data_IF_339304932418
#
_entry.id   IF_339304932418
#
_cell.length_a   1.000
_cell.length_b   1.000
_cell.length_c   1.000
_cell.angle_alpha   90.00
_cell.angle_beta   90.00
_cell.angle_gamma   90.00
#
_symmetry.space_group_name_H-M   'P 1'
#
loop_
_entity.id
_entity.type
_entity.pdbx_description
1 polymer ?
#
# COMPACT_ATOMS: atom_id res chain seq x y z
N UNK A 1 -2.18 -33.13 -6.36
CA UNK A 1 -3.01 -32.68 -4.89
C UNK A 1 -2.68 -32.76 -3.98
N UNK A 2 -1.92 -33.16 -4.08
CA UNK A 2 -0.94 -33.56 -2.11
C UNK A 2 0.29 -32.21 -2.07
N UNK A 3 0.77 -31.41 -2.76
CA UNK A 3 1.43 -30.22 -2.74
C UNK A 3 0.69 -29.50 -2.26
N UNK A 4 -0.70 -28.96 -1.95
CA UNK A 4 -1.80 -28.17 -2.09
C UNK A 4 -1.71 -28.80 -0.65
N UNK A 5 -2.02 -29.95 -0.27
CA UNK A 5 -2.50 -30.55 1.29
C UNK A 5 -1.28 -30.35 1.54
N UNK A 6 -0.27 -30.42 1.69
CA UNK A 6 0.88 -30.13 2.45
C UNK A 6 1.03 -28.82 2.93
N UNK A 7 1.22 -28.16 1.67
CA UNK A 7 1.34 -26.51 1.63
C UNK A 7 0.20 -25.88 3.22
N UNK A 8 -0.84 -26.27 2.61
CA UNK A 8 -1.86 -26.25 3.68
C UNK A 8 -1.86 -26.64 5.03
N UNK A 9 -1.61 -28.11 5.40
CA UNK A 9 -0.71 -28.24 6.91
C UNK A 9 0.31 -27.90 7.11
N UNK A 10 1.25 -27.40 6.41
CA UNK A 10 2.49 -27.16 6.60
C UNK A 10 2.65 -25.31 6.93
N UNK A 11 1.30 -24.92 6.61
CA UNK A 11 0.98 -23.50 6.98
C UNK A 11 -0.12 -23.26 8.10
N UNK A 12 -0.65 -24.39 8.53
CA UNK A 12 -0.83 -24.59 9.84
C UNK A 12 -0.29 -24.53 10.77
N UNK A 13 0.80 -25.17 10.41
CA UNK A 13 1.84 -25.59 11.19
C UNK A 13 3.21 -24.83 12.06
N UNK A 14 3.11 -23.91 11.02
CA UNK A 14 4.01 -22.77 10.99
C UNK A 14 3.38 -21.88 12.02
N UNK A 15 2.25 -21.53 11.63
CA UNK A 15 0.88 -20.62 12.60
C UNK A 15 0.89 -21.30 14.13
N UNK A 16 0.61 -22.31 14.21
CA UNK A 16 0.69 -22.59 15.74
C UNK A 16 1.79 -22.97 16.23
N UNK A 17 2.72 -22.99 15.64
CA UNK A 17 3.90 -23.28 16.15
C UNK A 17 5.02 -22.08 16.47
N UNK A 18 3.99 -21.31 16.17
CA UNK A 18 4.63 -19.84 15.93
C UNK A 18 6.33 -19.64 15.28
N UNK A 19 6.40 -20.17 14.66
CA UNK A 19 7.95 -20.16 13.82
C UNK A 19 8.28 -18.75 13.60
N UNK A 20 9.54 -18.57 14.17
CA UNK A 20 10.35 -17.43 14.63
C UNK A 20 10.70 -16.51 13.21
N UNK A 21 11.14 -17.39 12.37
CA UNK A 21 11.52 -16.73 11.19
C UNK A 21 10.13 -16.43 10.66
N UNK A 22 9.19 -17.23 10.50
CA UNK A 22 7.58 -17.01 9.45
C UNK A 22 7.13 -15.87 10.33
N UNK A 23 7.24 -15.43 11.82
CA UNK A 23 6.63 -14.50 12.76
C UNK A 23 7.58 -13.26 12.33
N UNK A 24 8.69 -13.42 12.34
CA UNK A 24 9.47 -12.32 12.04
C UNK A 24 9.52 -11.59 9.99
N UNK A 25 9.15 -12.58 9.68
CA UNK A 25 9.29 -11.63 8.19
C UNK A 25 7.76 -11.21 7.88
N UNK A 26 6.30 -11.92 8.69
CA UNK A 26 5.31 -11.38 9.29
C UNK A 26 5.22 -9.69 9.31
N UNK A 27 5.91 -9.86 10.70
CA UNK A 27 5.86 -8.20 11.31
C UNK A 27 6.66 -7.60 10.24
N UNK A 28 7.67 -7.71 9.64
CA UNK A 28 8.11 -7.07 8.50
C UNK A 28 7.45 -6.66 7.46
N UNK A 29 6.72 -7.36 6.83
CA UNK A 29 5.78 -7.46 6.03
C UNK A 29 4.91 -6.12 6.35
N UNK A 30 4.01 -6.24 7.32
CA UNK A 30 3.32 -5.58 7.87
C UNK A 30 3.50 -4.05 8.10
N UNK A 31 4.87 -4.00 8.77
CA UNK A 31 5.98 -2.81 9.05
C UNK A 31 6.06 -1.94 7.89
N UNK A 32 6.79 -2.75 6.66
CA UNK A 32 7.21 -2.00 5.89
C UNK A 32 5.72 -2.01 4.64
N UNK A 33 4.67 -3.12 4.63
CA UNK A 33 3.60 -2.26 3.83
C UNK A 33 2.76 -1.39 4.53
N UNK A 34 2.79 -1.56 5.43
CA UNK A 34 2.04 -0.50 6.71
C UNK A 34 2.34 0.94 6.35
N UNK A 35 3.70 1.41 6.99
CA UNK A 35 4.46 2.36 6.72
C UNK A 35 4.54 2.63 5.30
N UNK A 36 4.08 1.88 4.28
CA UNK A 36 4.39 2.68 2.79
C UNK A 36 2.82 3.02 2.87
N UNK A 37 2.02 2.57 3.12
CA UNK A 37 0.78 2.97 2.85
C UNK A 37 0.82 4.27 3.57
N UNK A 38 0.90 4.50 5.02
CA UNK A 38 0.95 5.97 5.95
C UNK A 38 1.04 7.01 4.83
N UNK A 39 2.70 6.46 4.40
CA UNK A 39 3.16 7.68 3.67
C UNK A 39 2.56 8.02 2.59
N UNK A 40 1.78 6.85 1.34
CA UNK A 40 1.00 6.95 0.64
C UNK A 40 -0.47 7.92 1.23
N UNK A 41 -0.97 7.56 2.32
CA UNK A 41 -1.94 8.55 2.60
C UNK A 41 -2.00 9.86 3.03
N UNK A 42 -0.53 10.05 3.58
CA UNK A 42 -0.26 11.51 3.93
C UNK A 42 0.21 12.60 2.37
N UNK A 43 0.26 11.36 1.44
CA UNK A 43 1.14 12.43 0.29
C UNK A 43 -0.26 12.55 -0.08
N UNK A 44 -1.15 11.22 -0.86
CA UNK A 44 -2.17 10.86 -1.64
C UNK A 44 -3.39 11.67 -1.44
N UNK A 45 -4.06 11.46 -0.26
CA UNK A 45 -5.02 11.90 0.10
C UNK A 45 -5.24 13.72 0.04
N UNK A 46 -3.96 14.35 0.49
CA UNK A 46 -4.26 15.54 0.24
C UNK A 46 -4.12 16.47 -0.83
N UNK A 47 -3.35 15.41 -1.90
CA UNK A 47 -3.22 15.25 -3.23
C UNK A 47 -4.41 15.19 -3.93
N UNK A 48 -5.36 14.09 -3.79
CA UNK A 48 -6.41 13.98 -4.81
C UNK A 48 -7.63 14.71 -4.11
N UNK A 49 -7.56 15.62 -3.07
CA UNK A 49 -8.34 16.71 -1.86
C UNK A 49 -8.10 17.91 -3.11
N UNK A 50 -6.84 18.17 -3.21
CA UNK A 50 -6.69 19.65 -4.38
C UNK A 50 -7.50 19.45 -5.69
N UNK A 51 -6.84 18.03 -6.16
CA UNK A 51 -6.80 17.56 -8.17
C UNK A 51 -8.28 17.34 -8.07
N UNK A 52 -9.19 17.42 -6.99
CA UNK A 52 -10.85 16.97 -6.84
C UNK A 52 -11.50 18.29 -6.92
N UNK A 53 -10.89 19.53 -6.02
CA UNK A 53 -11.54 20.56 -6.05
C UNK A 53 -11.04 21.52 -7.06
N UNK A 54 -9.54 21.78 -7.10
CA UNK A 54 -9.08 22.47 -7.76
C UNK A 54 -9.30 23.18 -9.54
N UNK A 55 -9.60 24.45 -9.85
CA UNK A 55 -9.47 24.62 -11.02
C UNK A 55 -8.20 25.49 -11.83
N UNK A 56 -7.30 24.86 -12.68
CA UNK A 56 -6.06 25.09 -13.06
C UNK A 56 -5.80 24.56 -14.26
N UNK A 57 -4.90 25.51 -15.42
CA UNK A 57 -4.53 24.40 -16.46
C UNK A 57 -3.98 23.75 -16.10
N UNK A 58 -3.74 22.61 -17.00
CA UNK A 58 -2.78 21.18 -16.64
C UNK A 58 -3.40 20.42 -15.94
N UNK A 59 -4.70 20.88 -14.80
CA UNK A 59 -5.19 19.64 -13.73
C UNK A 59 -5.48 18.41 -14.65
N UNK A 60 -6.09 18.35 -15.96
CA UNK A 60 -6.41 16.90 -17.07
C UNK A 60 -4.98 16.46 -16.98
N UNK A 61 -3.87 16.82 -17.12
CA UNK A 61 -2.85 16.21 -17.56
C UNK A 61 -2.21 15.57 -16.05
N UNK A 62 -2.53 16.32 -15.00
CA UNK A 62 -2.15 15.28 -13.73
C UNK A 62 -2.87 14.18 -13.26
N UNK A 63 -4.56 15.04 -13.26
CA UNK A 63 -5.31 13.64 -13.26
C UNK A 63 -4.92 12.61 -14.15
N UNK A 64 -4.50 12.61 -15.11
CA UNK A 64 -3.98 11.46 -16.19
C UNK A 64 -2.98 10.78 -15.50
N UNK A 65 -1.86 11.27 -15.54
CA UNK A 65 -0.73 11.58 -14.28
C UNK A 65 -1.13 10.16 -13.34
N UNK A 66 -1.77 10.76 -12.38
CA UNK A 66 -2.03 9.29 -11.49
C UNK A 66 -2.74 8.11 -12.01
N UNK A 67 -3.66 8.71 -12.71
CA UNK A 67 -4.88 7.07 -13.58
C UNK A 67 -3.26 6.33 -14.12
N UNK A 68 -2.56 7.12 -14.90
CA UNK A 68 -1.48 6.35 -15.38
C UNK A 68 -0.14 5.39 -14.51
N UNK A 69 -0.65 6.44 -13.09
CA UNK A 69 0.58 6.07 -12.14
C UNK A 69 -0.15 4.75 -11.11
N UNK A 70 -1.88 4.55 -11.27
CA UNK A 70 -2.10 3.23 -10.54
C UNK A 70 -1.96 1.90 -11.59
N UNK A 71 -1.48 1.78 -12.74
CA UNK A 71 -1.40 1.11 -13.84
C UNK A 71 -0.01 0.83 -13.80
N UNK A 72 1.24 1.23 -13.11
CA UNK A 72 2.87 1.48 -13.14
C UNK A 72 3.10 -0.03 -13.30
N UNK A 73 4.12 -0.61 -13.88
CA UNK A 73 4.11 -1.82 -13.82
C UNK A 73 5.06 -1.64 -12.51
N UNK A 74 5.42 -2.45 -10.85
CA UNK A 74 5.71 -2.38 -9.83
C UNK A 74 7.20 -2.70 -10.49
N UNK A 75 7.83 -3.48 -11.00
CA UNK A 75 9.60 -3.74 -11.58
C UNK A 75 10.06 -2.14 -12.13
N UNK A 76 9.36 -1.65 -12.46
CA UNK A 76 9.89 -0.59 -13.58
C UNK A 76 10.28 0.69 -12.34
N UNK A 77 9.03 0.71 -11.21
CA UNK A 77 9.67 1.83 -9.85
C UNK A 77 10.41 1.22 -9.41
N UNK A 78 10.54 -0.53 -9.05
CA UNK A 78 11.75 -0.90 -8.29
C UNK A 78 12.76 -0.85 -9.00
N UNK A 79 13.08 -0.43 -9.94
CA UNK A 79 14.58 -0.36 -10.99
C UNK A 79 14.68 0.90 -10.84
N UNK A 80 13.69 2.08 -11.07
CA UNK A 80 13.89 3.48 -10.81
C UNK A 80 14.44 3.71 -9.38
N UNK A 81 13.77 3.43 -8.52
CA UNK A 81 14.08 3.67 -7.14
C UNK A 81 15.79 3.33 -6.76
N UNK A 82 15.99 1.77 -6.96
CA UNK A 82 16.96 1.26 -6.81
C UNK A 82 18.03 2.12 -7.45
N UNK A 83 18.03 2.40 -8.65
CA UNK A 83 18.68 3.26 -9.30
C UNK A 83 19.24 4.75 -8.59
N UNK A 84 18.20 5.45 -8.29
CA UNK A 84 17.95 6.78 -7.17
C UNK A 84 18.89 6.48 -6.20
N UNK A 85 18.50 5.40 -5.30
CA UNK A 85 19.36 5.00 -4.13
C UNK A 85 20.68 4.30 -4.28
N UNK A 86 21.17 3.92 -5.27
CA UNK A 86 22.28 3.29 -5.34
C UNK A 86 23.98 4.07 -5.35
N UNK A 87 24.74 3.67 -4.86
CA UNK A 87 25.87 3.82 -4.49
C UNK A 87 26.56 5.49 -5.42
N UNK A 88 26.23 5.18 -6.59
CA UNK A 88 26.74 5.96 -7.82
C UNK A 88 25.50 6.80 -7.88
N UNK A 89 24.39 6.27 -7.46
CA UNK A 89 22.97 7.54 -7.25
C UNK A 89 23.04 8.65 -6.96
N UNK A 90 21.78 9.38 -7.70
CA UNK A 90 21.79 10.89 -6.59
C UNK A 90 21.56 10.88 -5.22
N UNK A 91 21.13 9.85 -4.69
CA UNK A 91 20.63 10.13 -2.89
C UNK A 91 21.27 8.83 -2.68
N UNK A 92 22.40 7.98 -3.12
CA UNK A 92 23.09 6.62 -2.76
C UNK A 92 23.87 7.26 -1.57
N UNK A 93 24.30 8.73 -1.35
CA UNK A 93 24.85 8.90 0.05
C UNK A 93 23.99 8.65 1.47
N UNK A 94 22.75 8.32 0.90
CA UNK A 94 21.94 7.92 2.10
C UNK A 94 22.04 6.35 2.74
N UNK A 95 22.78 5.67 2.04
CA UNK A 95 22.80 4.54 2.31
C UNK A 95 21.94 3.65 2.61
N UNK A 96 20.55 4.20 1.61
CA UNK A 96 19.35 3.26 1.95
C UNK A 96 19.04 1.90 0.99
N UNK A 97 19.95 1.93 -0.06
CA UNK A 97 20.13 0.80 -0.83
C UNK A 97 19.57 -0.54 0.06
N UNK A 98 19.37 -1.29 -0.09
CA UNK A 98 19.05 -2.76 0.51
C UNK A 98 18.19 -2.72 2.14
N UNK A 99 17.84 -1.97 2.57
CA UNK A 99 16.87 -1.68 3.81
C UNK A 99 15.50 -1.99 3.64
N UNK A 100 14.60 -1.82 4.58
CA UNK A 100 13.31 -1.70 5.45
C UNK A 100 13.05 -0.48 4.68
N UNK A 101 13.75 0.64 4.62
CA UNK A 101 13.34 2.16 4.21
C UNK A 101 13.36 2.30 2.70
N UNK A 102 14.24 1.87 2.15
CA UNK A 102 13.87 1.68 0.51
C UNK A 102 12.78 0.90 -0.04
N UNK A 103 12.34 -0.32 0.74
CA UNK A 103 11.04 -0.97 0.01
C UNK A 103 10.27 -0.01 1.08
N UNK A 104 9.65 0.80 1.97
CA UNK A 104 8.75 1.70 1.76
C UNK A 104 8.70 3.23 0.85
N UNK A 105 9.68 2.87 0.60
CA UNK A 105 9.64 4.36 -0.18
C UNK A 105 9.43 3.42 -1.60
N UNK A 106 9.67 2.64 -2.20
CA UNK A 106 9.50 1.83 -3.68
C UNK A 106 7.90 1.23 -3.37
N UNK A 107 7.10 0.78 -2.42
CA UNK A 107 5.88 0.65 -2.30
C UNK A 107 4.84 1.87 -1.72
N UNK A 108 5.47 2.74 -1.42
CA UNK A 108 4.60 4.27 -0.98
C UNK A 108 4.59 4.91 -2.72
N UNK A 109 5.74 4.87 -3.40
CA UNK A 109 5.43 5.43 -4.67
C UNK A 109 4.81 4.68 -5.32
N UNK A 110 4.52 3.37 -5.30
CA UNK A 110 3.62 2.60 -6.03
C UNK A 110 2.24 2.95 -5.43
N UNK A 111 1.86 3.10 -4.28
CA UNK A 111 0.31 2.95 -3.43
C UNK A 111 -0.19 4.60 -3.95
N UNK A 112 0.81 5.43 -3.61
CA UNK A 112 0.33 6.80 -3.74
C UNK A 112 -1.00 7.28 -5.00
N UNK A 113 -0.28 7.12 -5.90
CA UNK A 113 -1.37 7.07 -7.38
C UNK A 113 -2.83 6.41 -7.06
N UNK A 114 -3.05 5.13 -6.07
CA UNK A 114 -3.74 4.68 -5.92
C UNK A 114 -4.77 5.25 -5.02
N UNK A 115 -3.98 5.56 -4.29
CA UNK A 115 -4.92 6.38 -2.91
C UNK A 115 -5.27 8.13 -3.24
N UNK A 116 -4.27 8.63 -4.21
CA UNK A 116 -4.98 9.76 -4.80
C UNK A 116 -6.08 9.83 -5.88
N UNK A 117 -6.03 8.64 -6.84
CA UNK A 117 -6.87 8.44 -7.56
C UNK A 117 -8.31 8.39 -6.62
N UNK A 118 -8.44 7.22 -6.11
CA UNK A 118 -9.39 6.93 -4.97
C UNK A 118 -10.22 8.28 -4.76
N UNK A 119 -9.24 8.57 -3.95
CA UNK A 119 -9.29 10.23 -3.22
C UNK A 119 -10.10 11.30 -3.71
N UNK A 120 -9.59 10.96 -5.46
CA UNK A 120 -10.79 12.31 -6.25
C UNK A 120 -12.11 12.11 -6.28
N UNK A 121 -11.92 10.98 -6.74
CA UNK A 121 -13.32 9.87 -7.05
C UNK A 121 -14.28 10.04 -5.64
N UNK A 122 -13.68 10.17 -4.46
CA UNK A 122 -14.71 9.77 -3.09
C UNK A 122 -15.18 11.49 -2.99
N UNK A 123 -14.19 12.76 -3.19
CA UNK A 123 -14.49 13.96 -2.95
C UNK A 123 -15.07 14.50 -4.49
N UNK A 124 -14.68 13.97 -5.43
CA UNK A 124 -15.90 14.50 -6.42
C UNK A 124 -17.33 13.90 -6.24
N UNK A 125 -17.77 12.89 -5.40
CA UNK A 125 -18.95 12.17 -5.28
C UNK A 125 -19.80 13.24 -3.88
N UNK A 126 -19.01 13.60 -2.87
CA UNK A 126 -19.43 15.13 -2.39
C UNK A 126 -20.65 16.08 -2.92
N UNK A 127 -21.58 16.01 -2.30
CA UNK A 127 -22.48 17.44 -2.75
C UNK A 127 -21.50 18.43 -2.88
N UNK A 128 -21.58 18.92 -4.22
CA UNK A 128 -20.74 20.63 -4.28
C UNK A 128 -21.13 21.78 -3.67
N UNK A 129 -22.27 21.61 -3.24
CA UNK A 129 -22.72 22.79 -2.10
C UNK A 129 -22.45 22.87 -0.74
N UNK A 130 -21.58 21.41 0.00
CA UNK A 130 -20.80 21.56 0.98
C UNK A 130 -20.16 22.31 0.69
N UNK A 131 -19.23 22.73 -0.24
CA UNK A 131 -17.87 23.08 -0.21
C UNK A 131 -18.08 24.65 -0.33
N UNK A 132 -19.21 25.02 -1.21
CA UNK A 132 -19.85 26.52 -1.16
C UNK A 132 -20.35 26.79 0.57
N UNK A 133 -21.09 26.16 1.06
CA UNK A 133 -21.62 26.51 2.33
C UNK A 133 -20.80 26.80 3.72
N UNK A 134 -19.51 25.73 3.54
CA UNK A 134 -18.05 25.76 4.35
C UNK A 134 -17.47 27.53 3.95
N UNK A 135 -17.44 27.51 2.48
CA UNK A 135 -16.53 28.77 2.51
C UNK A 135 -17.59 30.16 2.52
N UNK A 136 -19.29 30.12 2.36
CA UNK A 136 -19.46 30.81 2.65
C UNK A 136 -19.95 31.70 4.22
N UNK A 137 -19.83 30.48 5.46
CA UNK A 137 -19.44 30.22 6.49
C UNK A 137 -17.92 30.79 7.42
N UNK A 138 -17.13 31.69 5.95
CA UNK A 138 -15.86 31.76 6.66
C UNK A 138 -14.65 30.88 6.73
N UNK A 139 -15.04 29.53 6.37
CA UNK A 139 -14.21 28.49 6.56
C UNK A 139 -12.63 28.17 5.91
N UNK A 140 -11.74 28.07 6.40
CA UNK A 140 -10.38 28.37 5.90
C UNK A 140 -9.87 27.03 4.79
N UNK A 141 -9.43 26.88 4.10
CA UNK A 141 -8.54 25.85 3.01
C UNK A 141 -8.67 24.16 3.67
N UNK A 142 -7.89 24.68 4.89
CA UNK A 142 -7.75 23.39 5.59
C UNK A 142 -8.95 22.94 6.74
N UNK A 143 -10.27 24.15 7.04
CA UNK A 143 -11.15 23.19 7.75
C UNK A 143 -12.52 22.96 6.60
N UNK A 144 -11.92 23.36 5.29
CA UNK A 144 -12.71 22.40 4.11
C UNK A 144 -12.61 21.36 3.79
N UNK A 145 -10.90 20.93 3.79
CA UNK A 145 -10.42 19.39 3.29
C UNK A 145 -10.36 18.70 4.74
N UNK A 146 -10.58 19.10 5.97
CA UNK A 146 -10.54 17.87 6.90
C UNK A 146 -12.34 17.59 7.37
N UNK A 147 -13.24 18.84 6.65
CA UNK A 147 -14.71 18.14 7.19
C UNK A 147 -15.15 17.66 5.96
N UNK A 148 -14.20 17.75 4.72
CA UNK A 148 -14.33 16.65 3.49
C UNK A 148 -13.98 15.65 3.13
N UNK A 149 -12.81 15.35 4.60
CA UNK A 149 -12.31 13.98 4.48
C UNK A 149 -12.99 13.24 5.50
N UNK A 150 -14.04 14.12 6.55
CA UNK A 150 -14.87 13.13 7.49
C UNK A 150 -16.29 12.79 7.01
N UNK A 151 -16.95 13.63 6.14
CA UNK A 151 -17.78 13.47 4.84
C UNK A 151 -17.14 12.07 4.25
N UNK A 152 -15.98 12.24 3.85
CA UNK A 152 -15.42 11.06 2.46
C UNK A 152 -14.85 10.30 3.46
N UNK A 153 -14.87 10.24 4.89
CA UNK A 153 -13.96 8.81 5.22
C UNK A 153 -14.13 7.58 4.82
N UNK A 154 -15.66 6.85 4.78
CA UNK A 154 -15.75 5.53 4.09
C UNK A 154 -15.20 5.21 2.62
N UNK A 155 -15.03 6.42 2.03
CA UNK A 155 -14.46 6.29 0.54
C UNK A 155 -12.67 5.82 0.71
N UNK A 156 -12.79 6.92 1.98
CA UNK A 156 -11.14 7.27 1.97
C UNK A 156 -10.28 6.09 2.75
N UNK A 157 -11.36 4.92 3.46
CA UNK A 157 -10.84 3.43 3.97
C UNK A 157 -10.93 3.28 3.41
N UNK A 158 -10.88 2.98 1.91
CA UNK A 158 -11.61 2.11 0.55
C UNK A 158 -10.07 1.93 -0.33
N UNK A 159 -9.77 3.63 0.22
CA UNK A 159 -8.83 4.19 -0.92
C UNK A 159 -7.28 3.50 -0.04
N UNK A 160 -7.58 3.54 1.67
CA UNK A 160 -6.31 2.86 2.43
C UNK A 160 -6.27 1.46 1.92
N UNK A 161 -7.20 0.94 1.97
CA UNK A 161 -7.60 -0.52 1.86
C UNK A 161 -6.83 -1.11 0.38
N UNK A 162 -7.28 -0.19 -0.35
CA UNK A 162 -6.60 -0.45 -2.14
C UNK A 162 -5.42 -0.57 -2.17
N UNK A 163 -4.63 0.87 -1.35
CA UNK A 163 -3.36 0.96 -1.11
C UNK A 163 -2.26 0.00 -0.72
N UNK A 164 -2.94 -0.27 0.33
CA UNK A 164 -2.39 -1.45 1.52
C UNK A 164 -2.49 -2.62 0.83
N UNK A 165 -3.33 -2.90 -0.27
CA UNK A 165 -3.46 -4.45 -0.74
C UNK A 165 -2.33 -4.29 -2.01
N UNK A 166 -2.06 -2.85 -2.33
CA UNK A 166 -0.73 -2.70 -3.11
C UNK A 166 0.22 -3.04 -2.98
N UNK A 167 0.49 -2.61 -1.69
CA UNK A 167 1.55 -2.23 -0.74
C UNK A 167 2.89 -4.18 -0.85
N UNK A 168 1.42 -4.79 0.16
CA UNK A 168 1.60 -6.03 0.50
C UNK A 168 1.58 -6.64 -0.68
N UNK A 169 0.96 -6.97 -1.33
CA UNK A 169 1.31 -8.24 -2.66
C UNK A 169 2.93 -7.80 -3.28
N UNK A 170 3.24 -6.33 -3.35
CA UNK A 170 4.26 -5.82 -3.91
C UNK A 170 6.01 -7.06 -3.55
N UNK A 171 6.22 -7.48 -5.13
CA UNK A 171 7.63 -8.31 -4.81
C UNK A 171 8.18 -7.84 -6.08
N UNK A 172 8.19 -7.82 -7.01
CA UNK A 172 9.15 -7.32 -7.97
C UNK A 172 10.27 -6.07 -7.48
N UNK A 173 9.57 -4.59 -6.71
CA UNK A 173 10.35 -3.36 -6.80
C UNK A 173 10.95 -3.83 -4.79
N UNK A 174 10.21 -4.42 -4.18
CA UNK A 174 10.33 -5.46 -2.97
C UNK A 174 11.96 -6.20 -3.44
N UNK A 175 12.36 -6.58 -3.98
CA UNK A 175 13.27 -7.41 -4.46
C UNK A 175 14.19 -7.01 -4.63
N UNK A 176 13.98 -6.11 -5.59
CA UNK A 176 14.65 -5.07 -6.34
C UNK A 176 15.44 -3.97 -5.58
N UNK A 177 14.68 -3.36 -4.71
CA UNK A 177 15.77 -2.32 -3.21
C UNK A 177 15.85 -2.82 -2.43
N UNK A 178 15.43 -4.08 -1.64
CA UNK A 178 15.30 -4.82 -0.52
C UNK A 178 16.69 -6.26 -0.49
N UNK A 179 16.50 -6.48 -1.61
CA UNK A 179 17.54 -7.21 -1.86
C UNK A 179 17.06 -9.09 -0.92
N UNK A 180 15.50 -9.15 -0.73
CA UNK A 180 15.61 -9.63 -0.17
C UNK A 180 16.63 -10.82 1.22
N UNK A 181 17.41 -10.18 1.79
CA UNK A 181 18.26 -10.12 2.76
C UNK A 181 17.48 -10.75 4.19
N UNK A 182 17.97 -12.22 4.57
CA UNK A 182 17.26 -12.59 5.88
C UNK A 182 17.98 -11.67 7.12
N UNK A 183 16.84 -12.11 7.76
CA UNK A 183 16.97 -11.40 9.00
C UNK A 183 16.83 -9.55 9.30
N UNK A 184 16.90 -9.15 7.61
CA UNK A 184 16.73 -7.94 7.16
C UNK A 184 15.33 -6.87 6.52
N UNK A 185 15.15 -7.59 5.15
CA UNK A 185 14.38 -6.72 4.13
C UNK A 185 13.39 -8.06 3.33
N UNK A 186 13.90 -9.78 4.26
CA UNK A 186 12.72 -10.18 3.49
C UNK A 186 11.38 -10.23 3.94
N UNK A 187 10.65 -10.42 3.70
CA UNK A 187 8.61 -10.13 3.52
C UNK A 187 8.33 -11.67 3.07
N UNK A 188 7.20 -11.77 3.67
CA UNK A 188 6.27 -12.85 2.75
C UNK A 188 6.34 -13.14 1.10
N UNK A 189 5.96 -12.15 0.59
CA UNK A 189 6.40 -12.34 -0.88
C UNK A 189 7.41 -12.56 -1.59
N UNK A 190 8.32 -11.86 -0.82
CA UNK A 190 9.71 -12.40 -1.38
C UNK A 190 10.22 -13.59 -0.88
N UNK A 191 9.90 -14.15 0.45
CA UNK A 191 10.27 -15.48 1.05
C UNK A 191 9.42 -16.61 -0.10
N UNK A 192 8.29 -16.32 -0.48
CA UNK A 192 7.62 -17.46 -1.37
C UNK A 192 8.31 -17.65 -2.35
N UNK A 193 8.73 -16.03 -3.13
CA UNK A 193 9.58 -16.76 -4.34
C UNK A 193 10.73 -17.25 -4.24
N UNK A 194 11.48 -16.92 -3.30
CA UNK A 194 12.63 -17.54 -2.81
C UNK A 194 12.44 -19.05 -2.74
N UNK A 195 11.43 -19.66 -1.89
CA UNK A 195 11.17 -20.78 -1.69
C UNK A 195 10.65 -21.85 -2.92
N UNK A 196 9.72 -21.14 -3.65
CA UNK A 196 9.69 -21.57 -4.85
C UNK A 196 11.08 -21.69 -5.84
N UNK A 197 11.81 -20.59 -6.23
CA UNK A 197 13.01 -21.02 -7.06
C UNK A 197 14.20 -21.85 -6.25
N UNK A 198 14.03 -22.52 -5.31
CA UNK A 198 14.76 -23.79 -4.74
C UNK A 198 14.01 -24.93 -4.97
N UNK A 199 12.49 -25.01 -5.06
CA UNK A 199 11.57 -26.26 -5.45
C UNK A 199 11.01 -26.78 -4.01
N UNK A 200 10.94 -25.90 -3.18
CA UNK A 200 10.36 -25.90 -2.19
C UNK A 200 9.15 -25.62 -2.02
N UNK A 201 8.36 -25.54 -2.95
CA UNK A 201 6.70 -25.56 -3.00
C UNK A 201 5.37 -25.69 -1.98
N UNK A 202 5.66 -26.53 -1.33
CA UNK A 202 5.29 -26.54 0.35
C UNK A 202 5.39 -25.47 1.10
N UNK A 203 6.68 -25.04 1.46
CA UNK A 203 6.87 -24.04 1.67
C UNK A 203 6.68 -22.88 1.57
N UNK A 204 7.02 -22.42 0.03
CA UNK A 204 6.45 -21.69 -0.39
C UNK A 204 4.93 -20.94 -0.83
N UNK A 205 4.07 -22.34 -0.63
CA UNK A 205 2.74 -22.38 -0.19
C UNK A 205 2.16 -21.83 0.95
N UNK A 206 3.21 -22.36 1.96
CA UNK A 206 2.12 -21.83 3.02
C UNK A 206 3.25 -20.35 3.16
N UNK A 207 3.57 -19.87 2.91
CA UNK A 207 3.97 -18.51 3.05
C UNK A 207 3.06 -17.81 2.27
N UNK A 208 2.54 -18.30 1.18
CA UNK A 208 1.39 -17.92 0.28
C UNK A 208 0.06 -17.94 1.06
N UNK A 209 -0.50 -18.29 1.69
CA UNK A 209 -1.64 -18.99 2.20
C UNK A 209 -1.40 -17.72 3.68
N UNK A 210 -0.30 -17.78 4.05
CA UNK A 210 0.16 -17.17 5.34
C UNK A 210 -0.35 -15.03 4.89
N UNK A 211 0.10 -15.41 3.79
CA UNK A 211 0.04 -13.60 3.13
C UNK A 211 -1.16 -13.40 2.92
N UNK A 212 -2.05 -14.28 2.20
CA UNK A 212 -3.73 -14.38 1.87
C UNK A 212 -4.42 -14.27 2.98
N UNK A 213 -4.19 -14.90 3.84
CA UNK A 213 -5.02 -14.82 5.25
C UNK A 213 -4.77 -13.60 5.99
N UNK A 214 -3.19 -13.37 6.10
CA UNK A 214 -3.40 -11.57 6.57
C UNK A 214 -4.08 -10.39 5.53
N UNK A 215 -3.82 -10.48 4.31
CA UNK A 215 -4.27 -9.53 3.55
C UNK A 215 -5.95 -9.71 4.03
N UNK A 216 -6.67 -10.94 4.11
CA UNK A 216 -7.90 -11.02 4.33
C UNK A 216 -8.29 -10.39 5.25
N UNK A 217 -8.02 -10.74 6.18
CA UNK A 217 -8.03 -10.30 7.84
C UNK A 217 -7.78 -8.88 8.04
N UNK A 218 -6.71 -8.12 7.94
CA UNK A 218 -6.99 -6.93 7.58
C UNK A 218 -8.15 -6.18 6.80
N UNK A 219 -8.41 -6.63 5.24
CA UNK A 219 -9.42 -6.18 4.65
C UNK A 219 -10.81 -6.20 5.15
N UNK A 220 -11.02 -7.89 6.05
CA UNK A 220 -12.01 -7.69 6.88
C UNK A 220 -12.12 -7.11 7.95
N UNK A 221 -11.43 -6.51 8.45
CA UNK A 221 -11.72 -5.82 9.65
C UNK A 221 -11.63 -4.10 9.23
N UNK A 222 -11.14 -3.62 8.14
CA UNK A 222 -11.40 -2.54 7.69
C UNK A 222 -12.86 -2.26 7.20
N UNK A 223 -13.26 -3.53 6.49
CA UNK A 223 -14.51 -3.66 5.81
C UNK A 223 -16.02 -3.38 7.15
N UNK A 224 -15.53 -3.98 7.57
CA UNK A 224 -16.26 -3.98 9.12
C UNK A 224 -16.68 -2.82 9.83
N UNK A 225 -15.41 -2.14 10.03
CA UNK A 225 -15.53 -1.03 10.32
C UNK A 225 -16.11 0.00 9.33
N UNK A 226 -16.06 -0.26 7.90
CA UNK A 226 -16.86 0.28 6.97
C UNK A 226 -18.17 0.58 6.90
N UNK A 227 -18.51 -0.42 7.14
CA UNK A 227 -20.33 -0.59 7.29
C UNK A 227 -20.89 -0.82 8.69
N UNK A 228 -19.93 -1.27 10.24
CA UNK A 228 -20.79 -0.75 11.30
C UNK A 228 -20.71 0.57 11.29
N UNK A 229 -20.22 1.90 10.16
CA UNK A 229 -20.68 3.75 10.61
C UNK A 229 -22.19 3.43 9.42
N UNK A 230 -22.31 2.65 8.67
CA UNK A 230 -23.88 2.75 7.99
C UNK A 230 -24.97 2.65 8.61
N UNK A 231 -24.70 1.51 9.66
CA UNK A 231 -26.16 1.12 10.20
C UNK A 231 -26.38 1.99 11.20
N UNK A 232 -25.63 2.79 11.90
CA UNK A 232 -25.60 4.30 12.71
C UNK A 232 -26.23 5.05 12.22
N UNK A 233 -26.52 5.37 10.61
CA UNK A 233 -27.16 6.64 10.16
C UNK A 233 -28.63 6.36 9.69
#
# INVERSE_FOLDING_TARGET
MDTLLEGLQQAIWLLVHLDATVVEITLRTLQVSGMATLVALVVGVPLGTYLAQARFPGRRLLVSLVNTGMGLPPVVVGLFVALMLWRSGPFGRLGLIYTPAAMVIAQAIIATPIITGVTIAAIQQLDPRLRLQLLGLGASWGQVALIMWWEARRSLLVAAMAGFGGAISEVGASIMVGGNIAGQTRVLTTAAVLEMSKGNFDRAMALGLILLFLSFSITLGATWLQQSERDKR
#
